data_IF_076785485077
#
_entry.id   IF_076785485077
#
_cell.length_a   1.000
_cell.length_b   1.000
_cell.length_c   1.000
_cell.angle_alpha   90.00
_cell.angle_beta   90.00
_cell.angle_gamma   90.00
#
_symmetry.space_group_name_H-M   'P 1'
#
loop_
_entity.id
_entity.type
_entity.pdbx_description
1 polymer ?
#
# COMPACT_ATOMS: atom_id res chain seq x y z
N UNK A 1 -11.25 -2.56 10.25
CA UNK A 1 -11.88 -2.15 8.50
C UNK A 1 -11.14 -3.22 8.08
N UNK A 2 -9.67 -3.19 7.86
CA UNK A 2 -9.22 -3.90 6.99
C UNK A 2 -8.67 -5.34 7.41
N UNK A 3 -9.48 -5.77 8.12
CA UNK A 3 -9.74 -7.23 8.13
C UNK A 3 -8.38 -8.26 8.67
N UNK A 4 -7.36 -7.42 9.05
CA UNK A 4 -5.72 -8.21 8.90
C UNK A 4 -6.14 -9.63 10.27
N UNK A 5 -6.96 -10.22 10.70
CA UNK A 5 -7.32 -11.25 11.78
C UNK A 5 -5.93 -11.09 12.14
N UNK A 6 -5.30 -10.18 13.25
CA UNK A 6 -4.54 -10.08 13.80
C UNK A 6 -4.79 -9.52 15.40
N UNK A 7 -4.94 -9.89 16.91
CA UNK A 7 -5.49 -9.31 17.95
C UNK A 7 -4.45 -8.74 18.11
N UNK A 8 -4.82 -8.34 19.55
CA UNK A 8 -3.95 -7.57 20.99
C UNK A 8 -3.08 -8.81 21.26
N UNK A 9 -3.91 -9.61 21.84
CA UNK A 9 -3.14 -10.95 22.38
C UNK A 9 -1.86 -11.46 21.17
N UNK A 10 -2.37 -11.88 20.07
CA UNK A 10 -1.62 -12.31 19.27
C UNK A 10 -0.37 -11.50 18.81
N UNK A 11 -0.45 -10.19 19.32
CA UNK A 11 0.55 -9.17 18.51
C UNK A 11 1.25 -9.31 20.26
N UNK A 12 1.34 -9.52 21.48
CA UNK A 12 1.56 -9.16 22.21
C UNK A 12 2.43 -10.95 22.39
N UNK A 13 1.94 -11.69 22.83
CA UNK A 13 1.89 -12.87 22.89
C UNK A 13 3.11 -13.31 21.68
N UNK A 14 3.70 -13.03 20.33
CA UNK A 14 4.60 -12.48 19.46
C UNK A 14 6.03 -11.77 19.82
N UNK A 15 5.30 -10.55 20.42
CA UNK A 15 6.68 -9.97 21.71
C UNK A 15 7.16 -10.93 22.16
N UNK A 16 6.47 -11.17 23.01
CA UNK A 16 6.72 -12.16 24.51
C UNK A 16 7.76 -13.02 23.91
N UNK A 17 7.30 -14.30 22.97
CA UNK A 17 8.08 -14.91 22.50
C UNK A 17 9.83 -14.55 21.94
N UNK A 18 9.31 -14.00 21.10
CA UNK A 18 10.86 -12.96 20.33
C UNK A 18 11.54 -12.52 21.68
N UNK A 19 10.95 -11.58 22.60
CA UNK A 19 12.43 -10.83 23.52
C UNK A 19 12.33 -12.11 24.44
N UNK A 20 11.61 -12.77 24.96
CA UNK A 20 12.35 -14.19 25.76
C UNK A 20 13.19 -15.05 25.13
N UNK A 21 13.43 -14.70 23.69
CA UNK A 21 14.24 -15.83 23.01
C UNK A 21 15.92 -15.05 22.72
N UNK A 22 15.61 -13.55 22.92
CA UNK A 22 17.09 -12.43 23.27
C UNK A 22 16.69 -11.38 22.42
N UNK A 23 15.47 -11.33 21.44
CA UNK A 23 15.63 -10.46 20.07
C UNK A 23 15.25 -9.00 21.24
N UNK A 24 15.98 -7.38 20.85
CA UNK A 24 16.11 -6.39 21.70
C UNK A 24 15.63 -5.30 21.02
N UNK A 25 14.93 -5.54 19.46
CA UNK A 25 14.25 -4.74 18.48
C UNK A 25 12.85 -5.23 18.11
N UNK A 26 12.29 -4.50 17.81
CA UNK A 26 10.75 -5.07 17.39
C UNK A 26 10.12 -3.32 16.13
N UNK A 27 9.93 -4.28 14.84
CA UNK A 27 9.32 -3.05 14.19
C UNK A 27 7.52 -3.26 14.26
N UNK A 28 7.07 -2.49 14.28
CA UNK A 28 5.67 -2.39 14.22
C UNK A 28 4.99 -1.52 12.92
N UNK A 29 4.33 -2.39 12.06
CA UNK A 29 3.22 -1.52 10.59
C UNK A 29 2.33 -0.93 10.93
N UNK A 30 1.72 -0.04 10.88
CA UNK A 30 0.23 0.99 11.15
C UNK A 30 -0.16 1.17 9.48
N UNK A 31 -1.45 1.67 9.42
CA UNK A 31 -1.57 2.14 8.71
C UNK A 31 -2.15 3.45 8.71
N UNK A 32 -2.45 4.75 8.20
CA UNK A 32 -2.90 5.96 8.61
C UNK A 32 -4.12 5.84 7.82
N UNK A 33 -4.97 7.35 7.58
CA UNK A 33 -5.77 7.76 6.27
C UNK A 33 -7.02 7.05 5.53
N UNK A 34 -6.69 5.94 6.66
CA UNK A 34 -7.90 5.14 6.25
C UNK A 34 -9.30 5.82 6.46
N UNK A 35 -10.56 5.17 5.49
CA UNK A 35 -12.01 5.97 5.31
C UNK A 35 -12.57 5.63 6.64
N UNK A 36 -13.01 6.56 7.28
CA UNK A 36 -13.86 6.45 8.64
C UNK A 36 -12.66 6.70 9.75
N UNK A 37 -11.41 6.95 9.69
CA UNK A 37 -10.59 6.91 10.41
C UNK A 37 -10.46 8.59 11.59
N UNK A 38 -10.67 8.14 12.89
CA UNK A 38 -10.80 9.45 13.47
C UNK A 38 -9.55 9.31 14.59
N UNK A 39 -9.44 10.58 15.11
CA UNK A 39 -7.97 11.02 16.09
C UNK A 39 -7.64 10.02 17.20
N UNK A 40 -9.63 9.98 17.59
CA UNK A 40 -8.98 8.58 18.48
C UNK A 40 -8.46 7.14 18.26
N UNK A 41 -8.67 6.81 16.67
CA UNK A 41 -8.09 5.59 15.91
C UNK A 41 -6.35 6.02 16.22
N UNK A 42 -5.85 7.21 16.06
CA UNK A 42 -4.33 7.97 15.90
C UNK A 42 -3.68 7.49 17.20
N UNK A 43 -4.60 7.89 18.28
CA UNK A 43 -4.05 7.94 19.61
C UNK A 43 -4.25 6.65 19.99
N UNK A 44 -4.82 5.73 19.62
CA UNK A 44 -5.04 4.65 19.52
C UNK A 44 -3.55 3.17 19.20
N UNK A 45 -3.18 4.05 17.79
CA UNK A 45 -1.89 3.56 17.56
C UNK A 45 -0.93 3.75 18.85
N UNK A 46 -0.68 5.35 19.28
CA UNK A 46 -0.04 5.22 20.04
C UNK A 46 0.23 4.64 21.22
N UNK A 47 -1.03 4.34 21.84
CA UNK A 47 -0.91 3.57 23.06
C UNK A 47 -0.89 2.58 22.88
N UNK A 48 -1.17 1.71 21.35
CA UNK A 48 -0.59 0.08 21.44
C UNK A 48 0.91 -0.32 21.15
N UNK A 49 1.52 1.02 20.62
CA UNK A 49 3.47 0.76 20.28
C UNK A 49 3.73 1.20 21.79
N UNK A 50 3.33 1.97 22.42
CA UNK A 50 3.84 2.31 23.82
C UNK A 50 3.76 0.61 24.54
N UNK A 51 2.17 0.13 25.25
CA UNK A 51 2.29 -1.18 25.32
C UNK A 51 2.69 -2.33 25.08
N UNK A 52 3.73 -2.23 23.98
CA UNK A 52 4.23 -3.20 23.14
C UNK A 52 5.28 -2.97 23.51
N UNK A 53 6.03 -2.11 23.83
CA UNK A 53 7.00 -1.51 24.48
C UNK A 53 7.30 -1.69 26.10
N UNK A 54 6.47 -1.95 26.96
CA UNK A 54 6.15 -2.11 28.11
C UNK A 54 6.03 -3.71 28.28
N UNK A 55 5.80 -4.07 27.38
CA UNK A 55 5.92 -5.59 27.43
C UNK A 55 7.43 -6.07 26.86
N UNK A 56 7.68 -5.72 25.84
CA UNK A 56 9.18 -6.25 25.26
C UNK A 56 9.77 -5.79 26.88
N UNK A 57 9.87 -4.56 27.47
CA UNK A 57 10.70 -4.65 28.40
C UNK A 57 10.45 -5.48 29.36
N UNK A 58 9.11 -5.85 29.98
CA UNK A 58 9.13 -6.58 30.68
C UNK A 58 9.14 -8.30 30.53
N UNK A 59 9.69 -8.46 29.33
CA UNK A 59 10.26 -10.06 29.11
C UNK A 59 11.48 -9.74 28.76
N UNK A 60 12.43 -9.32 29.22
CA UNK A 60 13.57 -9.28 29.27
C UNK A 60 14.36 -9.18 30.77
N UNK A 61 15.30 -9.51 30.92
CA UNK A 61 15.78 -9.41 31.95
C UNK A 61 16.68 -8.08 32.53
N UNK A 62 16.63 -7.58 34.01
CA UNK A 62 16.53 -6.09 34.02
C UNK A 62 17.80 -5.72 33.29
N UNK A 63 18.48 -6.10 33.57
CA UNK A 63 20.10 -6.01 32.98
C UNK A 63 19.77 -5.17 31.42
N UNK A 64 18.96 -6.37 30.35
CA UNK A 64 18.49 -6.04 29.32
C UNK A 64 17.62 -4.85 28.76
N UNK A 65 17.18 -4.74 29.67
CA UNK A 65 16.03 -3.37 29.37
C UNK A 65 15.94 -2.08 28.62
N UNK A 66 17.78 -1.62 28.86
CA UNK A 66 18.05 -0.23 28.20
C UNK A 66 18.23 -0.45 27.12
N UNK A 67 18.37 -1.28 26.30
CA UNK A 67 18.60 -2.04 25.07
C UNK A 67 16.85 -2.35 23.91
N UNK A 68 16.36 -2.66 24.91
CA UNK A 68 14.76 -2.34 23.96
C UNK A 68 14.53 -1.55 23.33
N UNK A 69 14.28 -1.61 22.16
CA UNK A 69 13.48 -0.39 21.26
C UNK A 69 12.76 -1.11 20.32
N UNK A 70 11.21 -0.28 20.43
CA UNK A 70 9.79 -0.75 19.44
C UNK A 70 10.30 0.70 19.27
N UNK A 71 10.11 0.58 17.46
CA UNK A 71 10.04 1.10 16.39
C UNK A 71 7.83 1.33 15.50
N UNK A 72 7.78 2.21 14.61
CA UNK A 72 6.31 2.21 14.30
C UNK A 72 6.60 2.57 12.97
N UNK A 73 6.23 1.75 11.62
CA UNK A 73 6.45 2.25 10.37
C UNK A 73 5.36 2.71 10.39
N UNK A 74 4.96 3.67 9.65
CA UNK A 74 3.14 4.43 9.67
C UNK A 74 3.47 4.17 8.07
N UNK A 75 2.56 3.35 7.34
CA UNK A 75 1.92 4.22 5.74
C UNK A 75 1.24 4.94 5.49
N UNK A 76 0.66 5.66 4.42
CA UNK A 76 -0.38 6.46 4.12
C UNK A 76 -0.87 5.27 3.30
N UNK A 77 -2.67 5.31 3.70
CA UNK A 77 -3.31 4.93 3.06
C UNK A 77 -3.32 5.45 1.76
N UNK A 78 -3.01 4.26 0.95
CA UNK A 78 -3.76 4.35 -1.09
C UNK A 78 -4.02 3.72 -1.39
N UNK A 79 -5.62 4.36 -1.63
CA UNK A 79 -6.61 3.44 -2.56
C UNK A 79 -6.10 2.44 -3.59
N UNK A 80 -6.40 1.17 -3.27
CA UNK A 80 -6.00 -0.12 -4.93
C UNK A 80 -7.13 0.01 -5.90
N UNK A 81 -6.88 -0.48 -6.76
CA UNK A 81 -7.65 -1.11 -8.15
C UNK A 81 -8.06 -2.46 -7.05
N UNK A 82 -9.53 -3.09 -7.59
CA UNK A 82 -9.94 -4.35 -7.48
C UNK A 82 -9.64 -4.23 -5.92
N UNK A 83 -9.98 -3.02 -4.81
CA UNK A 83 -10.07 -3.39 -3.64
C UNK A 83 -11.70 -3.05 -2.92
N UNK A 84 -12.16 -3.03 -1.93
CA UNK A 84 -13.23 -2.48 -1.69
C UNK A 84 -13.05 -1.16 -1.39
N UNK A 85 -11.77 -0.27 -1.10
CA UNK A 85 -11.77 1.11 -1.03
C UNK A 85 -10.63 1.88 -2.31
N UNK A 86 -11.47 1.30 -3.49
CA UNK A 86 -10.82 1.32 -4.68
C UNK A 86 -12.05 3.06 -4.98
N UNK A 87 -12.78 2.83 -4.47
CA UNK A 87 -13.79 3.94 -4.60
C UNK A 87 -13.45 5.20 -3.91
N UNK A 88 -12.44 5.23 -2.53
CA UNK A 88 -12.11 6.19 -1.84
C UNK A 88 -11.49 6.88 -2.37
N UNK A 89 -11.05 8.27 -1.64
CA UNK A 89 -10.32 9.07 -2.11
C UNK A 89 -9.00 8.96 -0.78
N UNK A 90 -8.17 9.25 -1.14
CA UNK A 90 -6.57 9.52 -0.37
C UNK A 90 -6.78 10.62 0.63
N UNK A 91 -6.89 10.87 1.48
CA UNK A 91 -6.73 11.88 2.78
C UNK A 91 -5.43 13.25 1.90
N UNK A 92 -5.75 14.65 2.36
CA UNK A 92 -4.73 15.56 1.66
C UNK A 92 -3.42 15.49 2.14
N UNK A 93 -2.39 15.78 1.78
CA UNK A 93 -1.24 15.78 1.97
C UNK A 93 -0.82 16.47 3.64
N UNK A 94 -1.69 17.60 3.38
CA UNK A 94 -1.52 18.21 4.86
C UNK A 94 -2.18 18.17 6.06
N UNK A 95 -3.67 16.86 5.80
CA UNK A 95 -4.21 15.98 6.78
C UNK A 95 -3.92 15.11 7.18
N UNK A 96 -3.25 14.41 5.98
CA UNK A 96 -1.87 12.99 6.53
C UNK A 96 -1.02 13.93 7.55
N UNK A 97 -0.49 14.59 7.01
CA UNK A 97 0.75 14.89 8.15
C UNK A 97 0.51 15.94 9.58
N UNK A 98 -0.75 16.29 9.52
CA UNK A 98 -1.06 16.82 11.28
C UNK A 98 -1.77 15.43 11.70
N UNK A 99 -2.44 14.15 11.12
CA UNK A 99 -2.38 13.05 11.73
C UNK A 99 -0.88 11.99 12.75
N UNK A 100 -0.42 12.19 11.50
CA UNK A 100 1.40 11.73 11.47
C UNK A 100 1.81 12.75 13.22
N UNK A 101 1.81 13.92 13.20
CA UNK A 101 2.28 14.72 13.99
C UNK A 101 1.53 14.61 15.31
N UNK A 102 -0.18 14.47 15.39
CA UNK A 102 -0.36 14.15 16.35
C UNK A 102 -0.50 12.55 16.89
N UNK A 103 -0.23 11.76 15.96
CA UNK A 103 0.59 10.18 16.38
C UNK A 103 1.66 10.41 17.55
N UNK A 104 2.56 11.28 17.04
CA UNK A 104 3.87 11.41 17.35
C UNK A 104 4.01 12.50 18.71
N UNK A 105 3.01 13.10 19.03
CA UNK A 105 2.88 13.95 20.24
C UNK A 105 1.92 12.74 21.02
N UNK A 106 1.73 11.51 20.51
CA UNK A 106 1.15 10.93 21.92
C UNK A 106 1.57 10.04 21.60
N UNK A 107 3.15 9.86 21.54
CA UNK A 107 4.33 8.91 22.20
C UNK A 107 4.80 9.26 23.12
N UNK A 108 5.18 9.18 24.33
CA UNK A 108 5.70 9.75 25.32
C UNK A 108 6.95 8.95 25.64
N UNK A 109 7.00 8.04 25.02
CA UNK A 109 8.26 7.01 25.36
C UNK A 109 9.55 7.39 24.35
N UNK A 110 10.78 8.00 24.93
CA UNK A 110 11.88 8.56 24.02
C UNK A 110 12.23 7.04 23.04
N UNK A 111 11.75 6.19 23.75
CA UNK A 111 12.75 4.43 23.21
C UNK A 111 11.38 3.82 22.09
N UNK A 112 10.31 4.49 22.10
CA UNK A 112 9.72 4.51 20.76
C UNK A 112 9.97 5.33 19.77
N UNK A 113 10.41 4.72 18.36
CA UNK A 113 10.73 5.37 17.29
C UNK A 113 9.05 5.35 15.96
N UNK A 114 9.35 6.67 15.85
CA UNK A 114 8.23 6.87 14.81
C UNK A 114 8.64 6.91 13.43
N UNK A 115 8.26 5.84 12.46
CA UNK A 115 8.72 6.54 10.99
C UNK A 115 7.45 6.29 10.24
N UNK A 116 7.49 7.06 8.94
CA UNK A 116 6.36 7.45 7.98
C UNK A 116 7.27 7.68 6.83
N UNK A 117 5.61 7.38 5.56
CA UNK A 117 5.79 7.46 4.67
C UNK A 117 5.70 9.35 4.73
N UNK A 118 6.66 9.76 3.58
CA UNK A 118 6.13 11.40 3.04
C UNK A 118 4.65 11.41 2.74
N UNK A 119 4.42 12.33 2.78
CA UNK A 119 2.80 12.55 2.24
C UNK A 119 3.20 12.91 0.71
N UNK A 120 4.43 13.49 0.37
CA UNK A 120 3.73 14.18 -1.35
C UNK A 120 4.36 13.12 -2.07
N UNK A 121 5.41 11.89 -1.32
CA UNK A 121 5.56 11.04 -2.07
C UNK A 121 3.83 10.30 -2.40
N UNK A 122 3.04 9.76 -1.21
CA UNK A 122 2.42 8.74 -1.22
C UNK A 122 1.21 9.32 -1.86
N UNK A 123 1.09 10.91 -1.80
CA UNK A 123 0.27 11.22 -3.31
C UNK A 123 0.58 10.98 -4.33
N UNK A 124 1.60 11.03 -5.08
CA UNK A 124 2.08 10.71 -6.40
C UNK A 124 1.85 9.40 -6.43
N UNK A 125 1.94 8.60 -5.25
CA UNK A 125 1.83 6.84 -5.58
C UNK A 125 0.05 7.25 -5.79
N UNK A 126 -0.83 8.10 -5.42
CA UNK A 126 -2.24 7.61 -5.17
C UNK A 126 -2.81 8.45 -6.46
N UNK A 127 -2.65 9.32 -6.96
CA UNK A 127 -2.38 9.20 -8.53
C UNK A 127 -2.52 8.55 -9.51
N UNK A 128 -0.96 8.02 -9.25
CA UNK A 128 -0.61 6.82 -10.13
C UNK A 128 -1.82 5.37 -10.30
N UNK A 129 -2.48 5.36 -8.89
CA UNK A 129 -3.06 4.17 -8.38
C UNK A 129 -4.14 4.21 -9.08
N UNK A 130 -4.78 5.63 -9.02
CA UNK A 130 -6.33 5.86 -9.13
C UNK A 130 -6.78 6.64 -10.69
N UNK A 131 -5.33 7.14 -11.74
CA UNK A 131 -5.31 7.41 -12.64
C UNK A 131 -5.57 6.76 -13.86
N UNK A 132 -6.28 7.56 -14.95
CA UNK A 132 -6.11 6.49 -16.06
C UNK A 132 -5.14 6.72 -17.28
N UNK A 133 -5.33 6.85 -18.53
CA UNK A 133 -3.93 6.71 -19.28
C UNK A 133 -3.23 7.84 -18.97
N UNK A 134 -3.50 9.41 -19.00
CA UNK A 134 -3.40 10.68 -18.50
C UNK A 134 -2.25 10.27 -17.63
N UNK A 135 -2.28 9.46 -16.63
CA UNK A 135 -1.26 9.17 -15.73
C UNK A 135 0.12 8.95 -16.22
N UNK A 136 0.42 8.34 -17.66
CA UNK A 136 1.46 8.38 -18.35
C UNK A 136 1.97 9.41 -18.84
N UNK A 137 1.50 10.66 -19.45
CA UNK A 137 1.58 11.45 -19.65
C UNK A 137 2.71 12.47 -18.56
N UNK A 138 1.91 12.56 -17.41
CA UNK A 138 2.35 12.82 -16.42
C UNK A 138 3.60 12.62 -15.95
N UNK A 139 3.51 11.51 -15.46
CA UNK A 139 5.29 10.30 -15.38
C UNK A 139 6.34 11.02 -16.13
N UNK A 140 5.89 10.58 -17.94
CA UNK A 140 7.09 11.26 -18.71
C UNK A 140 6.95 12.84 -18.69
N UNK A 141 6.22 13.76 -18.60
CA UNK A 141 6.44 14.91 -18.53
C UNK A 141 7.43 15.34 -16.99
N UNK A 142 6.99 14.76 -15.86
CA UNK A 142 7.98 14.63 -14.61
C UNK A 142 9.17 14.23 -14.89
N UNK A 143 9.31 13.19 -15.68
CA UNK A 143 10.35 12.79 -16.04
C UNK A 143 11.40 13.73 -16.69
N UNK A 144 10.91 14.37 -17.71
CA UNK A 144 11.69 15.31 -18.92
C UNK A 144 12.12 17.02 -17.88
N UNK A 145 11.05 17.00 -16.43
CA UNK A 145 11.31 17.93 -15.63
C UNK A 145 12.28 17.63 -14.63
N UNK A 146 12.94 16.58 -14.81
CA UNK A 146 14.25 15.76 -14.04
C UNK A 146 14.08 14.62 -12.93
N UNK A 147 12.54 14.44 -12.73
CA UNK A 147 12.27 13.68 -11.70
C UNK A 147 13.07 12.30 -12.09
N UNK A 148 13.86 11.54 -10.87
CA UNK A 148 14.54 10.34 -10.92
C UNK A 148 14.43 9.76 -9.44
N UNK A 149 14.74 8.45 -9.30
CA UNK A 149 14.71 7.52 -8.27
C UNK A 149 14.01 8.19 -7.61
N UNK A 150 12.53 8.48 -7.36
CA UNK A 150 11.18 9.42 -6.54
C UNK A 150 10.94 8.73 -5.44
N UNK A 151 11.56 7.30 -4.87
CA UNK A 151 11.00 6.19 -3.98
C UNK A 151 11.82 6.67 -2.96
N UNK A 152 13.39 7.08 -3.16
CA UNK A 152 14.28 8.30 -2.12
C UNK A 152 13.88 9.23 -1.90
N UNK A 153 13.54 9.79 -0.39
CA UNK A 153 12.93 11.07 -0.36
C UNK A 153 13.66 12.15 -0.52
N UNK A 154 15.25 11.98 -0.51
CA UNK A 154 16.43 12.67 -0.50
C UNK A 154 16.47 13.13 -2.14
N UNK A 155 16.06 12.65 -2.88
CA UNK A 155 16.33 12.67 -4.85
C UNK A 155 14.52 13.26 -4.89
N UNK A 156 13.62 12.84 -4.28
CA UNK A 156 11.84 13.17 -4.59
C UNK A 156 11.66 15.06 -5.04
N UNK A 157 11.59 15.40 -6.37
CA UNK A 157 11.51 16.70 -7.07
C UNK A 157 9.87 16.18 -6.85
N UNK A 158 9.16 17.08 -6.08
CA UNK A 158 7.54 17.63 -5.68
C UNK A 158 7.01 18.60 -6.88
N UNK A 159 8.61 19.53 -6.54
CA UNK A 159 8.04 20.66 -8.04
C UNK A 159 8.16 19.88 -9.58
N UNK A 160 8.71 19.17 -9.81
CA UNK A 160 8.63 18.74 -10.77
C UNK A 160 7.50 18.12 -11.27
N UNK A 161 7.06 17.45 -10.00
CA UNK A 161 5.41 16.57 -10.57
C UNK A 161 4.58 17.81 -10.39
N UNK A 162 4.42 18.69 -10.03
CA UNK A 162 3.34 19.76 -9.62
C UNK A 162 3.50 20.50 -10.57
N UNK A 163 4.88 20.72 -11.50
CA UNK A 163 4.90 21.34 -13.00
C UNK A 163 4.25 20.58 -13.63
N UNK A 164 4.67 19.40 -13.64
CA UNK A 164 4.32 18.36 -14.80
C UNK A 164 2.71 17.92 -15.12
N UNK A 165 2.22 18.35 -14.00
CA UNK A 165 0.36 18.06 -13.36
C UNK A 165 -0.03 19.75 -14.47
N UNK A 166 0.63 20.36 -14.42
CA UNK A 166 0.07 21.84 -15.33
C UNK A 166 0.86 21.77 -16.86
N UNK A 167 1.80 21.26 -16.88
CA UNK A 167 1.90 21.07 -18.49
C UNK A 167 1.04 19.90 -19.78
N UNK A 168 0.62 18.86 -18.96
CA UNK A 168 -0.75 18.07 -19.22
C UNK A 168 -1.91 18.25 -18.89
N UNK A 169 -2.38 19.40 -18.19
CA UNK A 169 -4.02 19.67 -17.96
C UNK A 169 -4.83 18.63 -16.57
N UNK A 170 -3.80 18.00 -16.07
CA UNK A 170 -4.34 17.13 -15.07
C UNK A 170 -4.61 18.01 -14.19
N UNK A 171 -5.59 17.89 -12.75
CA UNK A 171 -5.63 17.91 -11.29
C UNK A 171 -5.32 16.67 -10.58
N UNK A 172 -3.95 16.65 -9.92
CA UNK A 172 -3.60 15.28 -9.25
C UNK A 172 -4.57 15.11 -8.37
N UNK A 173 -5.22 16.10 -7.09
CA UNK A 173 -5.92 16.56 -6.22
C UNK A 173 -7.45 15.57 -6.41
N UNK A 174 -8.07 16.22 -7.48
CA UNK A 174 -9.12 15.55 -8.33
C UNK A 174 -9.04 13.86 -8.64
N UNK A 175 -7.94 13.35 -8.84
CA UNK A 175 -7.57 12.03 -8.87
C UNK A 175 -7.33 10.95 -8.06
N UNK A 176 -6.65 12.06 -7.30
CA UNK A 176 -6.00 11.02 -5.80
C UNK A 176 -7.15 11.42 -4.72
N UNK A 177 -7.72 12.48 -4.34
CA UNK A 177 -8.77 12.54 -2.97
C UNK A 177 -10.16 12.48 -3.67
N UNK A 178 -10.74 12.35 -4.75
CA UNK A 178 -11.98 12.17 -5.42
C UNK A 178 -12.79 10.72 -4.71
N UNK A 179 -13.91 10.91 -4.04
CA UNK A 179 -14.55 10.17 -3.35
C UNK A 179 -15.49 9.75 -4.72
N UNK A 180 -15.46 8.51 -5.18
CA UNK A 180 -15.92 7.76 -6.59
C UNK A 180 -17.63 7.64 -6.10
N UNK A 181 -18.03 7.27 -6.74
CA UNK A 181 -19.60 6.52 -6.47
C UNK A 181 -19.31 5.11 -7.20
N UNK A 182 -19.61 4.17 -6.51
CA UNK A 182 -19.29 2.74 -6.95
C UNK A 182 -20.00 2.07 -8.44
N UNK A 183 -21.11 3.09 -8.98
CA UNK A 183 -21.24 2.85 -10.46
C UNK A 183 -20.67 3.49 -11.28
N UNK A 184 -19.41 4.17 -11.30
CA UNK A 184 -18.41 4.41 -11.58
C UNK A 184 -17.61 3.58 -12.60
N UNK A 185 -17.85 3.91 -14.19
CA UNK A 185 -16.42 2.57 -14.64
C UNK A 185 -15.43 3.23 -14.07
N UNK A 186 -14.43 2.25 -13.64
CA UNK A 186 -13.11 2.29 -13.19
C UNK A 186 -12.01 2.63 -14.37
N UNK A 187 -10.82 2.98 -14.39
CA UNK A 187 -9.90 2.66 -15.46
C UNK A 187 -9.33 1.48 -15.85
N UNK A 188 -9.66 0.79 -14.29
CA UNK A 188 -8.88 -0.24 -14.63
C UNK A 188 -10.43 -1.59 -14.89
N UNK A 189 -11.61 -1.33 -15.55
CA UNK A 189 -12.13 -2.16 -15.49
C UNK A 189 -12.47 -3.30 -16.32
N UNK A 190 -11.09 -2.87 -17.06
CA UNK A 190 -11.04 -3.83 -18.56
C UNK A 190 -10.40 -4.88 -18.14
N UNK A 191 -9.96 -5.05 -16.53
CA UNK A 191 -8.69 -6.09 -15.62
C UNK A 191 -10.16 -6.73 -14.82
N UNK A 192 -9.60 -8.02 -15.02
CA UNK A 192 -10.51 -8.89 -14.19
C UNK A 192 -9.58 -9.35 -13.61
N UNK A 193 -9.89 -9.56 -11.77
CA UNK A 193 -9.31 -10.65 -11.25
C UNK A 193 -10.53 -12.19 -10.25
N UNK A 194 -11.18 -11.89 -11.20
CA UNK A 194 -12.20 -12.82 -10.61
C UNK A 194 -13.52 -12.07 -9.78
N UNK A 195 -13.46 -11.18 -9.05
CA UNK A 195 -13.56 -10.73 -7.69
C UNK A 195 -15.12 -9.84 -8.04
N UNK A 196 -16.05 -10.15 -8.30
CA UNK A 196 -17.44 -9.31 -8.89
C UNK A 196 -17.14 -7.83 -7.57
N UNK A 197 -17.33 -6.86 -8.54
CA UNK A 197 -17.69 -5.12 -8.52
C UNK A 197 -18.55 -5.12 -7.78
N UNK A 198 -19.58 -5.58 -7.65
CA UNK A 198 -20.87 -5.94 -5.99
C UNK A 198 -20.22 -6.50 -4.97
N UNK A 199 -19.35 -7.29 -5.17
CA UNK A 199 -19.17 -8.01 -3.95
C UNK A 199 -17.62 -6.81 -3.04
N UNK A 200 -16.87 -6.19 -3.95
CA UNK A 200 -16.37 -5.19 -3.22
C UNK A 200 -17.05 -4.32 -2.55
N UNK A 201 -18.11 -3.27 -3.39
CA UNK A 201 -19.37 -2.65 -2.97
C UNK A 201 -19.86 -2.93 -1.61
N UNK A 202 -20.02 -4.21 -1.62
CA UNK A 202 -20.73 -5.49 -0.34
C UNK A 202 -19.78 -4.84 0.86
N UNK A 203 -18.59 -4.99 0.54
CA UNK A 203 -17.11 -5.33 1.58
C UNK A 203 -16.99 -4.00 1.97
N UNK A 204 -17.07 -3.08 0.77
CA UNK A 204 -17.03 -1.79 1.48
C UNK A 204 -17.73 -1.25 2.23
N UNK A 205 -19.16 -1.38 2.12
CA UNK A 205 -20.16 -1.30 3.21
C UNK A 205 -19.99 -1.90 4.51
N UNK A 206 -19.45 -3.08 4.71
CA UNK A 206 -19.30 -3.92 5.69
C UNK A 206 -18.12 -3.48 6.89
N UNK A 207 -16.79 -3.04 5.78
CA UNK A 207 -15.60 -2.22 6.33
C UNK A 207 -16.29 -1.06 7.33
N UNK A 208 -17.42 -0.49 6.45
CA UNK A 208 -18.16 1.14 6.93
C UNK A 208 -18.81 0.69 8.61
N UNK A 209 -19.46 -0.55 8.57
CA UNK A 209 -20.28 -0.78 9.31
C UNK A 209 -19.65 -1.87 10.64
N UNK A 210 -17.79 -1.87 10.06
CA UNK A 210 -17.01 -2.64 10.79
C UNK A 210 -17.14 -3.84 11.52
N UNK A 211 -17.99 -4.53 10.24
CA UNK A 211 -18.57 -6.09 10.14
C UNK A 211 -17.37 -6.86 9.44
N UNK A 212 -16.61 -7.79 10.22
CA UNK A 212 -15.88 -8.62 9.75
C UNK A 212 -16.49 -9.75 8.34
N UNK A 213 -15.54 -10.03 7.19
CA UNK A 213 -16.11 -11.40 6.72
C UNK A 213 -15.80 -12.46 6.93
N UNK A 214 -16.22 -13.54 7.11
CA UNK A 214 -15.41 -14.62 7.51
C UNK A 214 -14.56 -14.79 6.09
N UNK A 215 -13.20 -15.70 6.42
CA UNK A 215 -12.37 -16.38 5.72
C UNK A 215 -12.52 -17.58 4.68
N UNK A 216 -13.17 -17.05 3.53
CA UNK A 216 -13.70 -18.86 2.63
C UNK A 216 -12.47 -20.19 3.04
N UNK A 217 -11.17 -19.68 3.39
CA UNK A 217 -10.76 -20.84 3.11
C UNK A 217 -10.48 -21.95 4.30
N UNK A 218 -11.28 -21.23 5.60
CA UNK A 218 -11.75 -22.05 6.67
C UNK A 218 -12.98 -22.01 7.21
N UNK A 219 -13.92 -21.30 6.27
CA UNK A 219 -15.33 -20.83 6.72
C UNK A 219 -16.12 -21.22 5.15
N UNK A 220 -17.13 -20.68 5.21
CA UNK A 220 -18.37 -20.29 4.58
C UNK A 220 -17.80 -19.55 3.15
N UNK A 221 -17.81 -20.41 2.10
CA UNK A 221 -17.83 -19.14 0.54
C UNK A 221 -18.52 -17.95 0.51
N UNK A 222 -17.85 -17.09 0.32
CA UNK A 222 -18.39 -15.33 0.67
C UNK A 222 -19.33 -15.00 -0.75
N UNK A 223 -19.13 -15.79 -1.60
CA UNK A 223 -19.19 -15.25 -2.66
C UNK A 223 -19.07 -14.33 -3.55
N UNK A 224 -17.83 -14.19 -3.43
CA UNK A 224 -16.96 -13.51 -4.15
C UNK A 224 -16.53 -13.00 -5.49
N UNK A 225 -17.10 -14.80 -5.98
CA UNK A 225 -16.83 -14.75 -7.62
C UNK A 225 -15.84 -15.50 -7.94
N UNK A 226 -14.36 -15.57 -7.60
CA UNK A 226 -13.05 -15.48 -7.90
C UNK A 226 -13.06 -16.83 -8.25
N UNK A 227 -13.38 -17.96 -7.29
CA UNK A 227 -13.15 -19.24 -7.96
C UNK A 227 -13.84 -19.98 -9.49
N UNK A 228 -15.12 -19.34 -9.48
CA UNK A 228 -15.96 -19.43 -10.69
C UNK A 228 -15.29 -18.54 -11.88
N UNK A 229 -14.73 -17.24 -11.60
CA UNK A 229 -13.92 -16.75 -13.04
C UNK A 229 -13.16 -17.46 -13.41
N UNK A 230 -12.28 -17.90 -12.21
CA UNK A 230 -10.97 -18.30 -12.54
C UNK A 230 -10.94 -20.03 -12.67
N UNK A 231 -11.69 -20.43 -12.76
CA UNK A 231 -11.90 -22.18 -12.66
C UNK A 231 -11.45 -22.68 -11.89
N UNK A 232 -10.94 -22.38 -10.62
CA UNK A 232 -10.23 -22.94 -9.80
C UNK A 232 -10.90 -23.17 -8.36
N UNK A 233 -10.50 -24.35 -7.64
CA UNK A 233 -10.92 -24.22 -6.27
C UNK A 233 -9.57 -23.11 -5.56
N UNK A 234 -10.64 -22.71 -4.00
CA UNK A 234 -10.11 -22.53 -2.74
C UNK A 234 -9.61 -23.65 -1.63
N UNK A 235 -8.29 -24.33 -2.28
CA UNK A 235 -7.77 -25.18 -1.51
C UNK A 235 -5.94 -24.54 -1.19
N UNK A 236 -6.37 -24.42 0.31
CA UNK A 236 -4.71 -24.51 0.64
C UNK A 236 -4.02 -25.60 0.68
N UNK A 237 -2.55 -25.89 0.39
CA UNK A 237 -1.73 -27.16 0.33
C UNK A 237 -1.91 -27.97 1.83
N UNK A 238 -2.89 -28.56 1.20
CA UNK A 238 -3.15 -30.30 3.21
C UNK A 238 -4.29 -29.78 2.78
N UNK A 239 -5.07 -29.64 2.69
CA UNK A 239 -6.78 -28.93 3.32
C UNK A 239 -7.64 -29.24 2.02
N UNK A 240 -8.49 -30.41 2.05
CA UNK A 240 -9.48 -30.83 1.01
C UNK A 240 -10.34 -29.48 1.07
N UNK A 241 -10.90 -28.59 0.24
CA UNK A 241 -12.14 -27.72 0.11
C UNK A 241 -13.44 -28.69 0.06
N UNK A 242 -14.23 -28.66 1.45
CA UNK A 242 -15.70 -29.23 1.17
C UNK A 242 -16.50 -29.28 -0.18
N UNK A 243 -17.05 -29.69 -1.03
CA UNK A 243 -18.01 -29.93 -2.16
C UNK A 243 -19.20 -28.81 -2.12
N UNK A 244 -19.52 -28.55 -1.07
CA UNK A 244 -20.77 -28.18 -1.34
C UNK A 244 -21.07 -26.72 -1.28
N UNK A 245 -19.08 -25.42 -1.53
CA UNK A 245 -19.34 -24.25 -1.39
C UNK A 245 -19.12 -23.69 -2.82
N UNK A 246 -18.95 -24.73 -3.38
CA UNK A 246 -19.86 -24.28 -5.21
C UNK A 246 -20.72 -24.30 -5.98
N UNK A 247 -21.77 -24.83 -4.89
CA UNK A 247 -23.44 -25.42 -5.55
C UNK A 247 -24.15 -23.89 -5.11
N UNK A 248 -23.87 -23.26 -3.96
CA UNK A 248 -24.44 -21.99 -3.54
C UNK A 248 -24.55 -21.37 -4.35
N UNK A 249 -22.90 -20.68 -4.66
CA UNK A 249 -22.55 -19.44 -5.41
C UNK A 249 -23.49 -19.89 -7.14
N UNK A 250 -23.11 -20.87 -7.64
CA UNK A 250 -23.99 -21.20 -9.28
C UNK A 250 -24.97 -20.94 -8.91
N UNK A 251 -26.06 -20.46 -8.32
CA UNK A 251 -27.34 -20.15 -8.12
C UNK A 251 -27.53 -18.70 -8.22
N UNK A 252 -26.74 -18.20 -7.50
CA UNK A 252 -26.66 -16.48 -7.08
C UNK A 252 -26.17 -15.82 -8.07
N UNK A 253 -24.64 -16.19 -9.38
CA UNK A 253 -23.81 -15.66 -10.43
C UNK A 253 -24.76 -15.48 -11.37
N UNK A 254 -25.59 -16.25 -12.21
CA UNK A 254 -26.39 -16.27 -13.23
C UNK A 254 -26.96 -14.81 -13.93
N UNK A 255 -27.63 -13.66 -12.26
CA UNK A 255 -28.67 -12.80 -12.30
C UNK A 255 -27.57 -11.42 -12.72
N UNK A 256 -26.45 -11.25 -12.69
CA UNK A 256 -25.84 -9.87 -12.44
C UNK A 256 -24.59 -9.47 -13.61
N UNK A 257 -24.77 -10.01 -14.71
CA UNK A 257 -23.93 -9.30 -15.80
C UNK A 257 -24.36 -7.90 -15.88
N UNK A 258 -24.02 -6.69 -15.73
CA UNK A 258 -24.76 -5.52 -15.51
C UNK A 258 -24.07 -5.07 -17.55
N UNK A 259 -25.36 -4.47 -17.98
CA UNK A 259 -25.18 -4.16 -19.73
C UNK A 259 -24.01 -3.90 -20.08
N UNK A 260 -23.18 -2.89 -19.52
CA UNK A 260 -21.97 -2.51 -19.74
C UNK A 260 -20.88 -3.69 -20.26
N UNK A 261 -20.66 -4.62 -18.96
CA UNK A 261 -19.96 -5.59 -19.17
C UNK A 261 -20.29 -6.21 -20.39
N UNK A 262 -21.48 -7.18 -20.84
CA UNK A 262 -22.21 -7.29 -21.78
C UNK A 262 -21.64 -6.39 -22.98
N UNK A 263 -21.52 -5.77 -23.35
CA UNK A 263 -21.05 -4.92 -24.24
C UNK A 263 -19.69 -4.74 -24.30
N UNK A 264 -19.09 -5.12 -23.25
CA UNK A 264 -17.79 -5.11 -23.71
C UNK A 264 -17.20 -6.48 -24.12
N UNK A 265 -17.97 -7.70 -23.72
CA UNK A 265 -17.51 -8.75 -23.99
C UNK A 265 -17.57 -9.13 -25.77
N UNK A 266 -19.16 -8.54 -25.86
CA UNK A 266 -19.14 -8.75 -27.54
C UNK A 266 -18.07 -7.56 -28.40
N UNK A 267 -17.35 -7.10 -27.89
CA UNK A 267 -16.42 -6.21 -28.62
C UNK A 267 -15.06 -7.02 -28.72
N UNK A 268 -14.53 -7.98 -28.21
CA UNK A 268 -13.71 -9.43 -28.02
C UNK A 268 -13.49 -10.22 -29.09
N UNK A 269 -14.61 -10.66 -30.14
CA UNK A 269 -14.54 -11.09 -31.53
C UNK A 269 -14.23 -10.63 -32.45
N UNK A 270 -13.20 -9.55 -33.14
CA UNK A 270 -13.03 -9.39 -34.78
C UNK A 270 -12.12 -10.09 -34.57
N UNK A 271 -12.17 -11.02 -36.01
CA UNK A 271 -11.13 -11.73 -36.29
C UNK A 271 -9.77 -11.01 -36.78
N UNK A 272 -8.74 -11.50 -36.42
CA UNK A 272 -7.63 -10.64 -36.69
C UNK A 272 -7.00 -11.23 -37.80
N UNK A 273 -7.15 -10.41 -39.10
CA UNK A 273 -7.04 -10.62 -40.41
C UNK A 273 -6.56 -8.81 -40.82
N UNK A 274 -5.79 -8.68 -41.64
CA UNK A 274 -5.66 -6.98 -42.21
C UNK A 274 -5.01 -6.32 -41.41
N UNK A 275 -3.55 -6.12 -40.64
CA UNK A 275 -2.77 -5.56 -40.71
C UNK A 275 -1.42 -5.82 -41.49
N UNK A 276 -0.96 -5.33 -42.73
CA UNK A 276 0.23 -5.81 -43.52
C UNK A 276 1.12 -4.82 -42.99
N UNK A 277 2.41 -5.40 -42.97
CA UNK A 277 3.72 -4.89 -41.98
C UNK A 277 4.10 -3.95 -43.20
N UNK A 278 3.87 -2.26 -42.80
CA UNK A 278 4.60 -1.26 -43.25
C UNK A 278 6.13 -1.33 -42.96
N UNK A 279 7.08 -1.39 -44.06
CA UNK A 279 9.15 -1.60 -44.29
C UNK A 279 9.37 -1.24 -42.72
N UNK A 280 10.33 -2.39 -42.11
CA UNK A 280 11.34 -2.21 -41.66
C UNK A 280 12.60 -1.95 -42.31
N UNK A 281 13.52 -0.87 -42.74
CA UNK A 281 14.95 -0.76 -43.16
C UNK A 281 15.92 -1.34 -42.20
N UNK A 282 16.58 -2.38 -42.43
CA UNK A 282 17.32 -2.81 -41.60
C UNK A 282 18.65 -1.87 -41.52
N UNK A 283 19.11 -1.61 -40.37
CA UNK A 283 20.76 -0.98 -39.61
C UNK A 283 21.31 -2.31 -38.56
N UNK A 284 22.22 -3.03 -39.01
CA UNK A 284 22.74 -3.67 -38.93
C UNK A 284 23.82 -3.42 -37.37
N UNK A 285 23.61 -4.91 -37.06
CA UNK A 285 24.11 -5.59 -35.59
C UNK A 285 25.70 -5.41 -36.01
N UNK A 286 26.67 -5.49 -34.60
CA UNK A 286 27.76 -5.94 -34.24
C UNK A 286 27.53 -7.06 -34.02
N UNK A 287 28.55 -7.57 -33.73
CA UNK A 287 28.56 -9.09 -33.55
C UNK A 287 28.73 -9.56 -31.84
N UNK A 288 28.08 -10.51 -31.54
CA UNK A 288 28.17 -11.21 -29.82
C UNK A 288 29.78 -11.84 -29.61
N UNK A 289 29.60 -11.30 -28.34
CA UNK A 289 31.16 -11.56 -27.55
C UNK A 289 30.24 -12.54 -26.60
N UNK A 290 30.35 -13.83 -26.01
CA UNK A 290 29.76 -15.07 -25.05
C UNK A 290 30.33 -15.05 -23.80
N UNK A 291 29.47 -14.90 -22.49
CA UNK A 291 29.75 -15.56 -21.32
C UNK A 291 29.19 -16.15 -20.86
N UNK A 292 29.58 -17.26 -20.39
CA UNK A 292 28.80 -18.49 -19.84
C UNK A 292 28.41 -18.24 -17.98
N UNK A 293 27.30 -19.15 -17.56
CA UNK A 293 27.13 -18.29 -16.35
C UNK A 293 27.73 -19.49 -15.33
N UNK A 294 28.03 -18.56 -13.92
CA UNK A 294 28.22 -19.53 -12.91
C UNK A 294 28.22 -18.62 -11.95
N UNK A 295 27.12 -19.73 -10.68
CA UNK A 295 27.33 -19.47 -9.27
C UNK A 295 26.70 -18.40 -8.59
N UNK A 296 25.42 -19.15 -8.03
CA UNK A 296 24.81 -18.38 -7.02
C UNK A 296 25.55 -17.91 -5.71
N UNK A 297 25.71 -16.97 -5.56
CA UNK A 297 26.48 -16.43 -3.75
C UNK A 297 25.35 -15.93 -2.91
N UNK A 298 24.90 -16.33 -1.83
CA UNK A 298 24.05 -15.88 -0.96
C UNK A 298 25.08 -14.69 -0.19
N UNK A 299 24.46 -13.46 -0.09
CA UNK A 299 25.43 -12.39 0.44
C UNK A 299 24.37 -11.36 1.44
N UNK A 300 24.52 -11.71 2.65
CA UNK A 300 23.61 -11.07 3.55
C UNK A 300 24.30 -9.67 3.70
N UNK A 301 23.43 -8.71 3.81
CA UNK A 301 23.98 -7.11 3.43
C UNK A 301 23.92 -6.53 5.14
N UNK A 302 25.04 -6.47 5.51
CA UNK A 302 24.73 -5.40 6.92
C UNK A 302 26.02 -4.11 6.22
N UNK A 303 25.06 -3.65 6.74
CA UNK A 303 24.92 -1.96 6.19
C UNK A 303 24.91 -1.15 7.57
N UNK A 304 25.99 -1.41 8.59
CA UNK A 304 26.04 -0.44 9.65
C UNK A 304 26.45 0.89 9.19
N UNK A 305 26.00 1.96 8.61
CA UNK A 305 26.74 3.32 8.77
C UNK A 305 26.62 4.15 9.65
N UNK A 306 27.08 4.49 10.47
CA UNK A 306 27.22 5.48 11.88
C UNK A 306 27.23 6.80 10.91
N UNK A 307 26.79 7.70 10.99
CA UNK A 307 27.01 9.27 10.76
C UNK A 307 27.07 9.50 11.98
N UNK A 308 28.57 10.13 12.06
CA UNK A 308 29.17 10.83 13.21
C UNK A 308 28.28 12.50 12.87
N UNK A 309 27.55 13.17 14.00
CA UNK A 309 27.34 14.29 14.11
C UNK A 309 28.13 15.50 14.40
N UNK A 310 29.27 16.32 13.82
CA UNK A 310 29.88 17.01 13.81
C UNK A 310 29.20 18.32 14.39
N UNK A 311 28.86 18.89 15.47
CA UNK A 311 28.20 19.94 16.17
C UNK A 311 29.55 21.27 16.02
N UNK A 312 29.21 21.91 15.27
CA UNK A 312 29.92 23.52 15.34
C UNK A 312 29.36 24.60 16.19
N UNK A 313 29.24 25.34 17.59
CA UNK A 313 28.35 26.23 17.55
C UNK A 313 28.98 27.51 17.01
N UNK A 314 27.39 28.11 16.20
CA UNK A 314 27.51 29.24 16.10
C UNK A 314 27.78 30.31 16.77
N UNK A 315 28.63 31.82 15.99
CA UNK A 315 28.65 32.78 17.72
C UNK A 315 27.95 33.65 17.88
N UNK A 316 28.12 33.69 18.96
CA UNK A 316 27.21 34.67 19.96
C UNK A 316 27.38 36.02 19.22
N UNK A 317 26.61 37.11 18.80
CA UNK A 317 27.06 38.53 18.47
C UNK A 317 26.68 39.36 19.73
N UNK A 318 27.41 39.69 20.43
CA UNK A 318 27.56 40.79 21.35
C UNK A 318 27.23 42.72 20.67
N UNK A 319 26.22 43.42 20.79
CA UNK A 319 26.09 44.39 20.54
C UNK A 319 24.45 45.18 20.82
N UNK A 320 24.41 45.94 21.68
CA UNK A 320 24.77 46.77 22.13
C UNK A 320 24.05 48.01 22.34
N UNK A 321 23.16 48.84 23.43
CA UNK A 321 22.80 49.67 24.05
C UNK A 321 22.43 51.07 22.66
N UNK A 322 21.13 51.11 22.20
CA UNK A 322 20.40 52.33 22.72
C UNK A 322 18.86 52.63 22.57
#
# INVERSE_FOLDING_TARGET
MINKNVTEDDLFGAIDAAFKAGWRRCKLYFMIGLPTETDEDIKGIASLVQRAYDRAKAAVPPEHRGNVRVSASVALFVPKSQTPFQWDGQIPPEEALRRVNLLRNSVKYKAVDIHWHDPATSFVEAVMSRGGRQAADWVEAAWRRGARFDAWTELFLEDAWRRAASDVGIDPAEIAQAQWDTSRVMPWAHISTGVTTRYLALERKRAAAETTTPDCTFEKCTGCGACQALDCDNMLAGVRSTPSALAVAAGEAAADVTPAQAALAEVGDAPASEIAPAGAEAVGAPASAGVSPAAAGVLGNDSSAEAASDERPLPVSEGGAR
#
